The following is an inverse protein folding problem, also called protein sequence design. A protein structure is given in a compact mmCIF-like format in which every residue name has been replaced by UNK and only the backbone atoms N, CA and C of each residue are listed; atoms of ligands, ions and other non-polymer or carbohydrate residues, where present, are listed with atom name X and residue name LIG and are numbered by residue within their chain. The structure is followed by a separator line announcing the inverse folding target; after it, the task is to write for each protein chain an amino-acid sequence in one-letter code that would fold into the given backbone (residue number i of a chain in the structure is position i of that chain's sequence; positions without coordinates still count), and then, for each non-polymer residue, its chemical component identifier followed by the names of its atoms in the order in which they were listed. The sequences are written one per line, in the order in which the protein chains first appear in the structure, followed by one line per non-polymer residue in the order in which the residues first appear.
data_IF_090946949465
#
_entry.id   IF_090946949465
#
_cell.length_a   1.000
_cell.length_b   1.000
_cell.length_c   1.000
_cell.angle_alpha   90.00
_cell.angle_beta   90.00
_cell.angle_gamma   90.00
#
_symmetry.space_group_name_H-M   'P 1'
#
loop_
_entity.id
_entity.type
_entity.pdbx_description
1 polymer ?
#
# COMPACT_ATOMS: atom_id res chain seq x y z
N UNK A 1 -36.02 -17.37 1.08
CA UNK A 1 -35.02 -16.83 1.41
C UNK A 1 -35.50 -15.01 1.48
N UNK A 2 -35.68 -14.28 2.65
CA UNK A 2 -35.34 -13.14 3.06
C UNK A 2 -34.33 -11.94 2.83
N UNK A 3 -34.59 -10.71 2.60
CA UNK A 3 -33.60 -9.74 2.26
C UNK A 3 -32.41 -10.23 3.32
N UNK A 4 -32.87 -10.07 4.27
CA UNK A 4 -32.62 -9.80 5.83
C UNK A 4 -31.89 -11.19 6.08
N UNK A 5 -32.16 -12.63 5.51
CA UNK A 5 -31.30 -13.90 5.70
C UNK A 5 -30.21 -13.68 4.66
N UNK A 6 -30.20 -13.18 3.72
CA UNK A 6 -28.92 -13.19 2.46
C UNK A 6 -28.14 -12.20 3.13
N UNK A 7 -28.36 -11.06 3.97
CA UNK A 7 -27.68 -10.15 4.90
C UNK A 7 -27.15 -10.89 5.62
N UNK A 8 -27.54 -11.38 7.08
CA UNK A 8 -27.08 -12.74 7.50
C UNK A 8 -26.08 -13.64 7.62
N UNK A 9 -26.36 -13.99 6.39
CA UNK A 9 -25.82 -15.70 6.10
C UNK A 9 -25.14 -15.02 5.22
N UNK A 10 -24.44 -13.39 4.49
CA UNK A 10 -23.22 -13.03 4.53
C UNK A 10 -22.23 -12.74 5.29
N UNK A 11 -23.13 -12.07 6.19
CA UNK A 11 -22.58 -11.31 7.73
C UNK A 11 -21.50 -12.84 8.25
N UNK A 12 -22.36 -13.75 8.12
CA UNK A 12 -21.76 -14.73 9.20
C UNK A 12 -20.20 -15.69 7.99
N UNK A 13 -20.64 -15.74 6.69
CA UNK A 13 -19.60 -16.12 5.71
C UNK A 13 -18.47 -14.95 6.23
N UNK A 14 -18.86 -13.67 6.23
CA UNK A 14 -17.35 -12.79 6.43
C UNK A 14 -16.97 -13.00 7.74
N UNK A 15 -17.69 -13.09 8.63
CA UNK A 15 -16.94 -14.09 10.00
C UNK A 15 -16.29 -15.01 10.27
N UNK A 16 -17.05 -16.00 9.59
CA UNK A 16 -15.96 -16.94 9.09
C UNK A 16 -14.81 -17.07 8.13
N UNK A 17 -14.80 -16.19 7.72
CA UNK A 17 -13.49 -15.95 6.71
C UNK A 17 -12.33 -15.56 7.06
N UNK A 18 -13.03 -14.53 8.33
CA UNK A 18 -11.91 -13.61 9.15
C UNK A 18 -10.86 -14.36 10.27
N UNK A 19 -12.25 -15.48 10.63
CA UNK A 19 -11.68 -16.62 11.64
C UNK A 19 -10.24 -17.25 11.24
N UNK A 20 -10.71 -17.60 9.71
CA UNK A 20 -10.02 -18.49 9.09
C UNK A 20 -8.43 -17.64 8.48
N UNK A 21 -8.87 -17.07 8.38
CA UNK A 21 -7.50 -16.01 7.96
C UNK A 21 -6.43 -15.97 8.78
N UNK A 22 -6.81 -15.68 10.60
CA UNK A 22 -6.27 -15.68 11.73
C UNK A 22 -5.48 -17.03 11.95
N UNK A 23 -6.25 -17.69 11.84
CA UNK A 23 -6.42 -19.00 11.96
C UNK A 23 -4.97 -19.98 10.71
N UNK A 24 -4.86 -19.41 10.09
CA UNK A 24 -4.40 -19.92 8.87
C UNK A 24 -4.07 -18.80 7.78
N UNK A 25 -2.90 -17.72 8.16
CA UNK A 25 -3.13 -16.80 7.62
C UNK A 25 -1.90 -16.85 6.37
N UNK A 26 -1.17 -18.15 6.26
CA UNK A 26 -0.13 -18.82 4.64
C UNK A 26 -1.20 -19.14 4.08
N UNK A 27 -1.79 -20.09 4.73
CA UNK A 27 -2.83 -20.76 3.31
C UNK A 27 -3.75 -19.35 2.87
N UNK A 28 -4.46 -18.65 3.52
CA UNK A 28 -4.89 -17.81 3.15
C UNK A 28 -4.64 -17.01 1.97
N UNK A 29 -3.06 -16.60 2.53
CA UNK A 29 -2.39 -15.80 1.11
C UNK A 29 -2.28 -16.59 -0.30
N UNK A 30 -1.91 -17.40 0.31
CA UNK A 30 -1.74 -18.56 -0.68
C UNK A 30 -3.20 -18.47 -1.91
N UNK A 31 -4.43 -18.86 -0.92
CA UNK A 31 -5.58 -18.95 -1.87
C UNK A 31 -5.63 -17.64 -2.16
N UNK A 32 -6.03 -16.50 -1.59
CA UNK A 32 -6.65 -14.82 -1.71
C UNK A 32 -5.42 -14.56 -2.93
N UNK A 33 -4.11 -14.35 -2.31
CA UNK A 33 -3.01 -13.26 -2.52
C UNK A 33 -2.63 -13.95 -3.84
N UNK A 34 -2.18 -15.21 -4.11
CA UNK A 34 -1.74 -15.82 -5.16
C UNK A 34 -2.95 -16.42 -6.02
N UNK A 35 -3.36 -17.42 -5.44
CA UNK A 35 -4.80 -17.88 -6.40
C UNK A 35 -5.54 -16.81 -6.30
N UNK A 36 -5.41 -15.64 -6.90
CA UNK A 36 -6.98 -15.40 -7.11
C UNK A 36 -7.52 -15.67 -8.38
N UNK A 37 -8.39 -14.90 -8.29
CA UNK A 37 -9.59 -14.31 -10.02
C UNK A 37 -8.64 -15.14 -10.95
N UNK A 38 -7.77 -14.16 -11.14
CA UNK A 38 -7.14 -13.76 -12.62
C UNK A 38 -5.36 -14.70 -12.36
N UNK A 39 -5.12 -15.32 -11.46
CA UNK A 39 -3.77 -16.24 -10.97
C UNK A 39 -3.75 -16.76 -12.73
N UNK A 40 -4.47 -17.30 -13.49
CA UNK A 40 -4.08 -17.92 -14.95
C UNK A 40 -3.63 -16.97 -15.77
N UNK A 41 -3.57 -15.56 -15.56
CA UNK A 41 -2.93 -14.94 -16.61
C UNK A 41 -1.61 -14.22 -16.00
N UNK A 42 -1.67 -14.57 -14.71
CA UNK A 42 0.06 -14.43 -14.18
C UNK A 42 0.69 -15.68 -14.17
N UNK A 43 0.06 -17.45 -14.28
CA UNK A 43 0.60 -18.41 -14.19
C UNK A 43 0.19 -19.79 -15.23
N UNK A 44 0.73 -19.97 -15.93
CA UNK A 44 0.32 -21.32 -16.88
C UNK A 44 -0.52 -22.07 -16.15
N UNK A 45 0.00 -22.09 -14.76
CA UNK A 45 -0.57 -23.40 -13.90
C UNK A 45 -0.13 -23.04 -12.56
N UNK A 46 -1.34 -24.07 -11.71
CA UNK A 46 -1.11 -23.74 -10.24
C UNK A 46 0.38 -24.03 -9.71
N UNK A 47 0.58 -24.88 -10.20
CA UNK A 47 1.89 -24.98 -9.83
C UNK A 47 3.06 -24.27 -9.90
N UNK A 48 2.84 -23.84 -10.77
CA UNK A 48 3.98 -22.22 -11.40
C UNK A 48 3.80 -21.03 -10.01
N UNK A 49 2.07 -21.05 -10.01
CA UNK A 49 1.89 -19.77 -9.18
C UNK A 49 2.48 -20.20 -7.79
N UNK A 50 2.07 -21.29 -7.47
CA UNK A 50 2.72 -22.64 -5.96
C UNK A 50 4.04 -22.19 -5.56
N UNK A 51 5.07 -22.45 -6.91
CA UNK A 51 6.56 -22.47 -7.07
C UNK A 51 6.62 -20.67 -6.62
N UNK A 52 6.08 -19.92 -7.04
CA UNK A 52 6.40 -18.38 -6.95
C UNK A 52 6.27 -17.88 -5.16
N UNK A 53 4.95 -18.72 -4.72
CA UNK A 53 4.39 -18.30 -3.46
C UNK A 53 5.83 -18.89 -2.28
N UNK A 54 6.35 -20.19 -2.52
CA UNK A 54 7.08 -20.99 -2.55
C UNK A 54 8.44 -20.48 -2.18
N UNK A 55 8.93 -19.22 -3.33
CA UNK A 55 10.03 -18.18 -3.50
C UNK A 55 9.97 -17.54 -2.36
N UNK A 56 8.89 -16.98 -1.59
CA UNK A 56 8.93 -16.28 -0.09
C UNK A 56 9.34 -16.62 1.34
N UNK A 57 9.16 -18.02 1.23
CA UNK A 57 9.62 -19.41 2.13
C UNK A 57 10.50 -19.25 2.66
N UNK A 58 11.55 -19.17 1.30
CA UNK A 58 12.64 -19.69 1.10
C UNK A 58 13.93 -19.04 1.58
N UNK A 59 13.57 -18.28 2.27
CA UNK A 59 14.27 -16.77 3.03
C UNK A 59 14.06 -16.32 4.65
N UNK A 60 12.64 -17.35 4.98
CA UNK A 60 11.99 -17.03 6.35
C UNK A 60 11.59 -18.50 6.67
N UNK A 61 12.89 -18.98 7.76
CA UNK A 61 12.80 -20.62 8.22
C UNK A 61 11.47 -20.80 8.98
N UNK A 62 11.00 -19.40 9.81
CA UNK A 62 9.91 -19.42 10.24
C UNK A 62 8.38 -19.76 10.19
N UNK A 63 8.23 -18.76 9.07
CA UNK A 63 6.94 -18.94 8.11
C UNK A 63 6.67 -19.63 7.48
N UNK A 64 7.71 -20.43 7.19
CA UNK A 64 7.96 -21.53 6.04
C UNK A 64 7.48 -22.77 7.22
N UNK A 65 7.65 -23.14 9.18
CA UNK A 65 7.46 -24.19 9.85
C UNK A 65 6.02 -23.54 9.77
N UNK A 66 5.41 -22.77 10.22
CA UNK A 66 3.69 -22.25 10.28
C UNK A 66 3.43 -22.43 9.00
N UNK A 67 3.32 -22.36 8.08
CA UNK A 67 2.78 -22.47 6.62
C UNK A 67 2.75 -23.98 6.39
N UNK A 68 3.80 -24.91 7.25
CA UNK A 68 3.51 -26.22 7.35
C UNK A 68 3.01 -26.73 7.96
N UNK A 69 2.82 -25.80 9.31
CA UNK A 69 2.00 -26.75 10.29
C UNK A 69 0.35 -26.87 9.62
N UNK A 70 -0.14 -25.04 9.15
CA UNK A 70 -1.23 -25.27 8.47
C UNK A 70 -1.76 -26.18 7.54
N UNK A 71 -0.73 -26.11 6.64
CA UNK A 71 -1.48 -27.57 5.39
C UNK A 71 -1.20 -29.05 6.12
N UNK A 72 -0.56 -29.14 7.06
CA UNK A 72 -0.69 -30.87 7.80
C UNK A 72 -2.12 -30.63 8.61
N UNK A 73 -2.67 -29.85 9.42
CA UNK A 73 -3.90 -29.51 9.59
C UNK A 73 -4.95 -29.43 9.04
N UNK A 74 -4.73 -28.58 8.34
CA UNK A 74 -5.94 -28.81 6.39
C UNK A 74 -6.12 -30.28 6.16
N UNK A 75 -4.97 -30.94 5.68
CA UNK A 75 -5.10 -32.21 4.83
C UNK A 75 -5.46 -33.64 6.15
N UNK A 76 -5.31 -33.23 7.14
CA UNK A 76 -5.27 -34.41 8.33
C UNK A 76 -6.31 -34.18 9.08
N UNK A 77 -7.17 -33.10 9.44
CA UNK A 77 -8.06 -33.36 10.42
C UNK A 77 -9.59 -32.56 10.22
N UNK A 78 -9.41 -32.10 8.66
CA UNK A 78 -10.55 -31.61 8.56
C UNK A 78 -11.45 -32.35 7.39
N UNK A 79 -12.81 -32.47 7.32
CA UNK A 79 -13.10 -33.65 6.45
C UNK A 79 -13.21 -32.76 4.95
N UNK A 80 -13.29 -33.74 3.55
CA UNK A 80 -13.36 -33.52 2.54
C UNK A 80 -14.58 -32.16 2.00
N UNK A 81 -15.27 -32.11 2.54
CA UNK A 81 -16.79 -31.02 2.15
C UNK A 81 -15.98 -29.62 3.55
N UNK A 82 -15.23 -29.97 4.34
CA UNK A 82 -14.88 -29.02 5.05
C UNK A 82 -13.94 -27.95 4.70
N UNK A 83 -12.98 -28.69 3.70
CA UNK A 83 -11.78 -28.33 3.08
C UNK A 83 -11.90 -27.16 2.22
N UNK A 84 -13.02 -28.10 0.88
CA UNK A 84 -13.55 -27.00 -0.31
C UNK A 84 -14.20 -25.64 0.49
N UNK A 85 -15.17 -26.04 1.31
CA UNK A 85 -15.87 -24.83 2.03
C UNK A 85 -14.41 -24.08 2.52
N UNK A 86 -13.49 -23.84 2.57
CA UNK A 86 -12.07 -23.49 3.17
C UNK A 86 -11.73 -22.50 2.03
N UNK A 87 -11.25 -23.56 0.51
CA UNK A 87 -11.15 -22.50 -0.69
C UNK A 87 -12.02 -21.29 -0.76
N UNK A 88 -13.34 -22.09 -0.86
CA UNK A 88 -14.50 -21.26 -1.09
C UNK A 88 -14.84 -19.59 -0.24
N UNK A 89 -14.54 -20.17 1.22
CA UNK A 89 -15.04 -18.79 1.84
C UNK A 89 -13.48 -17.99 1.77
N UNK A 90 -12.58 -18.73 1.41
CA UNK A 90 -11.00 -17.63 1.06
C UNK A 90 -11.14 -17.45 -0.20
N UNK A 91 -12.14 -17.69 -0.99
CA UNK A 91 -11.92 -16.75 -2.27
C UNK A 91 -11.08 -17.53 -3.59
N UNK A 92 -10.29 -18.75 -3.27
CA UNK A 92 -9.27 -19.48 -3.74
C UNK A 92 -10.17 -19.60 -5.52
N UNK A 93 -9.53 -19.33 -6.59
CA UNK A 93 -9.66 -19.33 -7.58
C UNK A 93 -9.25 -20.85 -8.12
N UNK A 94 -8.43 -21.51 -7.54
CA UNK A 94 -8.03 -23.28 -7.98
C UNK A 94 -8.96 -24.06 -7.68
N UNK A 95 -9.12 -24.85 -8.83
CA UNK A 95 -10.43 -26.53 -8.82
C UNK A 95 -9.63 -27.31 -9.08
N UNK A 96 -9.55 -27.79 -7.65
CA UNK A 96 -8.34 -29.13 -7.74
C UNK A 96 -9.19 -30.12 -9.14
N UNK A 97 -9.96 -30.27 -8.76
CA UNK A 97 -10.36 -31.66 -9.95
C UNK A 97 -10.52 -31.28 -11.22
N UNK A 98 -10.18 -30.05 -11.71
CA UNK A 98 -9.60 -30.10 -12.93
C UNK A 98 -8.36 -30.60 -13.52
N UNK A 99 -7.61 -31.11 -12.24
CA UNK A 99 -6.32 -31.72 -12.21
C UNK A 99 -6.39 -33.25 -12.09
N UNK A 100 -7.48 -33.69 -11.63
CA UNK A 100 -7.81 -34.95 -11.29
C UNK A 100 -7.59 -34.77 -9.83
N UNK A 101 -7.35 -34.33 -8.73
CA UNK A 101 -7.11 -33.89 -7.56
C UNK A 101 -8.11 -33.95 -6.85
N UNK A 102 -8.84 -33.79 -5.36
CA UNK A 102 -9.24 -33.67 -4.58
C UNK A 102 -8.51 -32.22 -3.38
N UNK A 103 -9.40 -31.35 -2.87
CA UNK A 103 -8.88 -30.37 -2.05
C UNK A 103 -7.63 -31.04 -1.10
N UNK A 104 -7.68 -32.04 -0.59
CA UNK A 104 -6.84 -32.92 0.38
C UNK A 104 -5.48 -33.22 -0.42
N UNK A 105 -6.04 -33.92 -1.57
CA UNK A 105 -3.96 -34.26 -2.23
C UNK A 105 -4.13 -32.96 -2.59
N UNK A 106 -4.54 -31.85 -3.63
CA UNK A 106 -4.07 -30.52 -3.43
C UNK A 106 -3.19 -29.97 -2.79
N UNK A 107 -3.79 -29.75 -1.35
CA UNK A 107 -2.99 -29.68 -0.35
C UNK A 107 -2.13 -30.50 0.42
N UNK A 108 -1.74 -31.63 -0.03
CA UNK A 108 -0.89 -32.84 0.31
C UNK A 108 0.35 -32.31 -1.02
N UNK A 109 -0.29 -32.21 -1.93
CA UNK A 109 1.11 -31.62 -2.97
C UNK A 109 1.50 -30.52 -2.41
N UNK A 110 0.90 -29.67 -2.31
CA UNK A 110 1.70 -27.80 -1.97
C UNK A 110 2.51 -28.34 -0.79
N UNK A 111 2.28 -29.05 0.13
CA UNK A 111 3.12 -29.50 1.50
C UNK A 111 4.12 -30.26 0.88
N UNK A 112 3.80 -31.10 0.21
CA UNK A 112 5.10 -31.29 -0.31
C UNK A 112 6.11 -31.00 -1.30
N UNK A 113 5.58 -29.87 -1.86
CA UNK A 113 6.36 -29.25 -2.68
C UNK A 113 7.37 -27.81 -1.97
N UNK A 114 6.18 -27.41 -0.86
CA UNK A 114 7.05 -26.95 0.43
C UNK A 114 8.30 -27.71 1.34
N UNK A 115 8.10 -28.51 1.44
CA UNK A 115 9.08 -29.69 2.10
C UNK A 115 10.27 -29.73 0.55
N UNK A 116 10.12 -30.22 -0.20
CA UNK A 116 11.31 -30.06 -1.41
C UNK A 116 11.89 -29.21 -1.27
N UNK A 117 11.78 -27.67 -1.55
CA UNK A 117 11.82 -26.57 -1.69
C UNK A 117 13.28 -26.27 -0.75
N UNK A 118 13.53 -27.33 0.10
CA UNK A 118 14.11 -26.95 1.35
C UNK A 118 15.96 -27.90 0.51
N UNK A 119 15.61 -28.43 -0.19
CA UNK A 119 16.45 -29.45 -1.27
C UNK A 119 17.86 -28.62 -1.85
N UNK A 120 17.33 -27.31 -2.13
CA UNK A 120 17.89 -26.48 -2.81
C UNK A 120 19.38 -26.16 -2.20
N UNK A 121 20.58 -26.66 -2.45
CA UNK A 121 21.45 -25.56 -1.89
C UNK A 121 21.48 -24.81 -2.68
N UNK A 122 22.29 -23.81 -1.76
CA UNK A 122 22.49 -22.30 -1.86
C UNK A 122 23.42 -21.85 -3.06
N UNK A 123 23.40 -22.38 -4.22
CA UNK A 123 24.33 -22.18 -5.51
C UNK A 123 23.21 -23.03 -6.46
N UNK A 124 22.47 -23.11 -6.66
CA UNK A 124 22.69 -24.05 -8.55
C UNK A 124 21.70 -22.14 -8.75
N UNK A 125 22.72 -21.69 -9.97
CA UNK A 125 21.95 -20.52 -10.19
C UNK A 125 20.86 -20.91 -11.20
N UNK A 126 19.83 -20.71 -11.16
CA UNK A 126 18.52 -20.30 -12.00
C UNK A 126 18.10 -19.00 -12.56
N UNK A 127 18.27 -18.62 -13.78
CA UNK A 127 17.51 -17.35 -13.72
C UNK A 127 16.33 -17.69 -13.65
N UNK A 128 15.81 -17.57 -12.74
CA UNK A 128 14.23 -17.42 -12.82
C UNK A 128 13.93 -15.97 -13.59
N UNK A 129 13.17 -16.05 -14.84
CA UNK A 129 12.78 -15.28 -15.16
C UNK A 129 12.01 -14.26 -14.65
N UNK A 130 12.38 -12.62 -14.95
CA UNK A 130 11.77 -11.48 -14.46
C UNK A 130 10.33 -11.73 -14.20
N UNK A 131 9.68 -12.19 -13.56
CA UNK A 131 8.29 -12.26 -12.85
C UNK A 131 7.56 -12.15 -11.56
N UNK A 132 9.06 -12.01 -10.48
CA UNK A 132 8.77 -12.91 -9.15
C UNK A 132 9.66 -11.97 -8.38
N UNK A 133 9.76 -10.76 -8.29
CA UNK A 133 10.83 -9.75 -7.12
C UNK A 133 10.00 -8.45 -7.25
N UNK A 134 8.92 -7.94 -6.37
CA UNK A 134 8.17 -6.43 -6.46
C UNK A 134 7.48 -6.66 -5.08
N UNK A 135 7.98 -6.93 -4.00
CA UNK A 135 7.37 -6.25 -2.78
C UNK A 135 7.67 -4.89 -2.98
N UNK A 136 7.16 -3.47 -3.40
CA UNK A 136 7.82 -2.48 -2.89
C UNK A 136 6.73 -1.96 -2.20
N UNK A 137 7.24 -1.24 -0.68
CA UNK A 137 6.72 -0.21 0.10
C UNK A 137 6.97 1.07 -1.13
N UNK A 138 6.25 2.02 -1.44
CA UNK A 138 6.71 2.85 -2.20
C UNK A 138 6.54 4.13 -1.39
N UNK A 139 7.65 5.07 -1.48
CA UNK A 139 8.17 6.39 -0.38
C UNK A 139 8.75 6.98 -1.84
N UNK A 140 7.42 7.74 -1.97
CA UNK A 140 7.40 8.66 -3.43
C UNK A 140 8.13 10.43 -2.92
N UNK A 141 9.59 10.39 -3.18
CA UNK A 141 10.33 11.31 -2.50
C UNK A 141 9.98 11.78 -4.19
N UNK A 142 9.33 13.30 -4.06
CA UNK A 142 9.28 14.00 -5.09
C UNK A 142 10.43 14.94 -5.27
N UNK A 143 11.04 14.94 -6.29
CA UNK A 143 11.68 15.51 -6.78
C UNK A 143 11.14 16.45 -7.62
N UNK A 144 10.74 18.20 -7.46
CA UNK A 144 10.30 19.24 -8.45
C UNK A 144 12.13 19.69 -9.03
N UNK A 145 11.84 19.30 -10.53
CA UNK A 145 12.80 20.46 -11.24
C UNK A 145 13.45 19.21 -12.50
N UNK A 146 12.99 19.74 -13.83
CA UNK A 146 13.43 19.08 -14.88
C UNK A 146 15.25 19.61 -15.13
N UNK A 147 15.71 18.79 -14.58
CA UNK A 147 17.19 19.00 -14.75
C UNK A 147 17.88 17.19 -15.00
N UNK A 148 18.36 16.76 -15.63
CA UNK A 148 18.83 15.46 -16.33
C UNK A 148 19.19 14.42 -14.84
N UNK A 149 19.13 13.59 -14.53
CA UNK A 149 19.02 13.05 -13.05
C UNK A 149 20.30 12.68 -12.98
N UNK A 150 21.89 13.14 -13.52
CA UNK A 150 22.91 12.62 -13.49
C UNK A 150 23.31 13.74 -12.59
N UNK A 151 23.57 14.96 -12.36
CA UNK A 151 23.60 16.20 -11.52
C UNK A 151 23.46 15.91 -10.18
N UNK A 152 21.87 15.54 -9.81
CA UNK A 152 21.60 15.59 -8.67
C UNK A 152 22.29 14.45 -7.89
N UNK A 153 22.17 13.23 -8.49
CA UNK A 153 23.00 12.21 -8.15
C UNK A 153 24.58 11.99 -7.63
N UNK A 154 25.53 13.09 -8.37
CA UNK A 154 26.83 13.26 -7.85
C UNK A 154 26.85 13.94 -6.95
N UNK A 155 25.72 15.03 -6.39
CA UNK A 155 25.85 15.88 -5.04
C UNK A 155 25.38 15.21 -4.05
N UNK A 156 23.87 14.54 -4.04
CA UNK A 156 23.78 13.60 -3.15
C UNK A 156 24.57 12.20 -2.57
N UNK A 157 25.23 11.79 -3.65
CA UNK A 157 26.27 10.69 -3.01
C UNK A 157 27.70 11.31 -2.49
N UNK A 158 27.96 12.58 -3.41
CA UNK A 158 29.53 13.14 -2.65
C UNK A 158 29.15 13.72 -1.49
N UNK A 159 27.89 14.09 -0.75
CA UNK A 159 27.51 14.69 0.11
C UNK A 159 27.51 13.65 1.26
N UNK A 160 26.84 12.47 0.77
CA UNK A 160 27.40 11.49 2.19
C UNK A 160 28.60 10.79 1.81
N UNK A 161 29.18 10.54 0.59
CA UNK A 161 30.99 9.92 0.90
C UNK A 161 31.51 10.86 1.97
N UNK A 162 31.37 11.92 1.94
CA UNK A 162 32.02 13.20 2.59
C UNK A 162 31.58 13.36 4.24
N UNK A 163 30.44 12.37 4.36
CA UNK A 163 29.87 13.01 6.20
C UNK A 163 30.68 11.63 7.14
N UNK A 164 31.52 12.61 8.12
CA UNK A 164 32.37 12.06 9.25
C UNK A 164 31.48 10.70 10.02
N UNK A 165 30.29 10.24 9.77
CA UNK A 165 29.47 9.07 10.31
C UNK A 165 28.75 8.17 9.80
N UNK A 166 28.93 8.46 8.36
CA UNK A 166 28.84 7.37 7.06
C UNK A 166 29.75 5.71 7.69
N UNK A 167 29.20 4.72 8.46
CA UNK A 167 29.72 3.44 9.68
C UNK A 167 28.96 2.42 8.86
N UNK A 168 28.20 2.89 7.98
CA UNK A 168 28.12 1.26 7.29
C UNK A 168 27.08 1.57 6.31
N UNK A 169 27.04 3.27 4.88
CA UNK A 169 27.31 2.68 3.52
C UNK A 169 28.17 1.44 3.08
N UNK A 170 27.21 0.40 3.17
CA UNK A 170 27.80 -0.64 2.59
C UNK A 170 27.59 -0.45 1.34
N UNK A 171 28.49 -0.28 -0.13
CA UNK A 171 27.97 -0.20 -1.34
C UNK A 171 28.15 -1.70 -1.30
N UNK A 172 26.65 -2.39 -1.90
CA UNK A 172 27.14 -3.44 -1.81
C UNK A 172 27.25 -3.82 -3.23
N UNK A 173 28.51 -5.16 -3.72
CA UNK A 173 28.60 -5.56 -5.04
C UNK A 173 27.58 -5.13 -6.32
N UNK A 174 26.72 -4.40 -6.17
CA UNK A 174 25.58 -4.04 -7.68
C UNK A 174 25.33 -2.21 -7.33
N UNK A 175 26.30 -1.55 -6.80
CA UNK A 175 25.69 -0.44 -6.60
C UNK A 175 24.72 -0.12 -5.81
N UNK A 176 23.93 -0.56 -4.82
CA UNK A 176 23.05 -0.65 -3.97
C UNK A 176 23.39 0.18 -2.90
N UNK A 177 22.99 1.14 -2.05
CA UNK A 177 23.08 1.64 -0.91
C UNK A 177 22.20 1.19 0.42
N UNK A 178 22.22 0.34 1.24
CA UNK A 178 21.44 0.14 2.33
C UNK A 178 22.37 1.00 3.72
N UNK A 179 20.84 0.88 4.59
CA UNK A 179 20.57 1.60 5.70
C UNK A 179 19.71 1.03 6.11
N UNK A 180 20.24 0.82 7.88
CA UNK A 180 19.63 0.62 9.00
C UNK A 180 19.23 1.49 10.22
N UNK A 181 17.97 1.84 10.45
CA UNK A 181 17.45 2.58 11.28
C UNK A 181 17.37 1.55 12.66
N UNK A 182 17.43 1.77 13.64
CA UNK A 182 16.93 1.40 14.81
C UNK A 182 16.26 2.43 15.67
N UNK A 183 14.99 1.75 15.99
CA UNK A 183 14.20 2.39 17.42
C UNK A 183 14.64 2.11 18.52
N UNK A 184 14.49 2.98 19.63
CA UNK A 184 14.61 3.12 21.17
C UNK A 184 13.69 1.48 21.55
N UNK A 185 12.94 1.35 21.29
CA UNK A 185 11.94 0.03 22.03
C UNK A 185 13.14 -1.44 21.78
N UNK A 186 13.95 -0.76 20.36
CA UNK A 186 14.43 -2.34 20.22
C UNK A 186 14.10 -2.84 18.82
N UNK A 187 13.75 -2.07 18.04
CA UNK A 187 12.77 -2.44 16.96
C UNK A 187 14.17 -2.17 15.79
N UNK A 188 14.03 -2.13 14.97
CA UNK A 188 14.88 -1.75 13.50
C UNK A 188 14.54 -2.13 12.00
N UNK A 189 14.96 -1.18 11.08
CA UNK A 189 14.71 -1.42 9.73
C UNK A 189 15.57 -1.14 9.10
N UNK A 190 15.88 -2.24 8.17
CA UNK A 190 17.04 -2.20 6.93
C UNK A 190 16.03 -1.86 5.62
N UNK A 191 16.90 -0.89 4.83
CA UNK A 191 16.21 0.18 3.69
C UNK A 191 17.37 -0.47 2.84
N UNK A 192 17.24 -0.41 1.68
CA UNK A 192 18.20 -0.56 0.33
C UNK A 192 17.43 0.14 -0.82
N UNK A 193 18.17 0.97 -1.42
CA UNK A 193 18.21 1.89 -2.52
C UNK A 193 18.65 1.34 -3.95
N UNK A 194 17.88 0.53 -5.00
CA UNK A 194 18.43 -0.51 -5.99
C UNK A 194 18.51 0.47 -7.21
N UNK A 195 19.29 0.91 -7.93
CA UNK A 195 19.44 1.08 -9.29
C UNK A 195 19.34 2.45 -9.50
N UNK A 196 20.14 3.09 -10.22
CA UNK A 196 20.27 4.42 -10.25
C UNK A 196 19.65 5.11 -11.90
N UNK A 197 18.75 4.63 -12.25
CA UNK A 197 18.42 4.99 -13.52
C UNK A 197 16.65 4.80 -13.51
N UNK A 198 16.39 3.78 -12.55
CA UNK A 198 14.78 4.33 -12.42
C UNK A 198 14.43 4.95 -11.09
N UNK A 199 12.95 5.36 -11.38
CA UNK A 199 12.62 6.77 -10.10
C UNK A 199 13.24 5.57 -8.84
N UNK A 200 13.91 6.68 -7.98
CA UNK A 200 14.49 6.45 -6.67
C UNK A 200 13.68 5.75 -5.64
N UNK A 201 13.42 4.21 -6.35
CA UNK A 201 12.85 3.32 -4.97
C UNK A 201 14.11 2.90 -3.44
N UNK A 202 13.28 3.71 -2.51
CA UNK A 202 13.85 3.00 -1.20
C UNK A 202 13.16 1.67 -1.06
N UNK A 203 13.56 0.45 -0.93
CA UNK A 203 13.16 -0.89 -0.49
C UNK A 203 13.50 -0.58 0.90
N UNK A 204 12.32 -2.04 1.45
CA UNK A 204 12.68 -2.38 2.93
C UNK A 204 13.39 -3.92 2.62
N UNK A 205 14.54 -3.60 3.34
CA UNK A 205 15.23 -4.97 2.88
C UNK A 205 15.14 -6.35 3.97
N UNK A 206 14.85 -5.54 5.02
CA UNK A 206 14.89 -6.33 6.53
C UNK A 206 14.28 -5.44 7.60
N UNK A 207 13.64 -6.02 8.60
CA UNK A 207 13.19 -5.72 9.79
C UNK A 207 12.41 -6.47 11.26
N UNK A 208 12.72 -5.69 12.40
CA UNK A 208 11.90 -6.59 13.26
C UNK A 208 11.62 -5.72 14.21
N UNK A 209 10.11 -4.99 13.79
CA UNK A 209 9.46 -4.05 14.65
C UNK A 209 8.49 -4.36 16.09
N UNK A 210 8.96 -3.74 16.55
CA UNK A 210 8.09 -3.42 18.28
C UNK A 210 6.68 -2.65 17.78
N UNK A 211 5.58 -3.60 18.39
CA UNK A 211 3.70 -2.75 18.09
C UNK A 211 4.40 -1.41 18.18
N UNK A 212 5.01 -1.00 19.12
CA UNK A 212 4.57 0.43 18.89
C UNK A 212 5.85 1.43 17.85
N UNK A 213 6.81 1.02 17.52
CA UNK A 213 7.79 1.02 16.28
C UNK A 213 6.68 0.86 14.60
N UNK A 214 6.03 -0.44 15.11
CA UNK A 214 5.00 -0.57 14.08
C UNK A 214 4.16 0.51 13.63
N UNK A 215 3.25 0.70 15.00
CA UNK A 215 2.59 1.69 14.95
C UNK A 215 2.58 2.80 14.76
N UNK A 216 3.77 3.65 15.29
CA UNK A 216 4.76 5.11 14.90
C UNK A 216 4.98 4.83 12.98
N UNK A 217 5.08 3.89 12.55
CA UNK A 217 5.47 3.72 11.17
C UNK A 217 4.15 3.76 10.39
N UNK A 218 3.11 3.12 10.56
CA UNK A 218 1.80 3.10 10.37
C UNK A 218 0.87 4.03 10.13
N UNK A 219 0.61 5.10 11.59
CA UNK A 219 0.46 6.45 11.71
C UNK A 219 1.24 7.64 10.58
N UNK A 220 2.39 7.17 10.68
CA UNK A 220 3.13 8.32 9.13
C UNK A 220 3.15 7.69 8.27
N UNK A 221 2.77 6.66 7.71
CA UNK A 221 2.34 5.79 6.20
C UNK A 221 1.10 6.31 6.22
N UNK A 222 0.02 6.40 7.24
CA UNK A 222 -1.10 6.80 6.92
C UNK A 222 -1.77 8.40 7.15
N UNK A 223 -0.45 8.89 7.40
CA UNK A 223 -0.80 10.29 7.71
C UNK A 223 0.12 11.09 6.20
N UNK A 224 0.56 10.18 5.42
CA UNK A 224 1.11 10.57 3.75
C UNK A 224 2.60 11.94 4.31
N UNK A 225 2.95 11.54 5.73
CA UNK A 225 4.41 12.19 5.91
C UNK A 225 5.49 11.98 5.83
N UNK A 226 6.63 12.70 5.79
CA UNK A 226 7.75 12.27 4.81
C UNK A 226 8.76 12.02 6.38
N UNK A 227 9.91 10.97 6.51
CA UNK A 227 10.69 11.31 7.75
C UNK A 227 11.90 11.55 6.73
N UNK A 228 12.54 12.16 7.47
CA UNK A 228 13.95 12.12 6.93
C UNK A 228 14.78 12.48 8.45
N UNK A 229 16.18 11.29 7.99
CA UNK A 229 16.64 11.14 9.28
C UNK A 229 18.14 12.10 9.07
N UNK A 230 18.45 13.11 9.86
CA UNK A 230 19.60 13.87 10.10
C UNK A 230 20.60 13.04 11.16
N UNK A 231 21.58 12.44 10.46
CA UNK A 231 22.93 11.80 11.52
C UNK A 231 24.03 13.21 11.75
N UNK A 232 23.94 14.09 12.89
CA UNK A 232 24.74 14.83 13.42
C UNK A 232 26.38 14.16 14.16
N UNK A 233 27.48 14.95 13.94
CA UNK A 233 28.67 14.07 14.12
C UNK A 233 29.37 14.06 15.40
N UNK A 234 29.93 13.23 16.21
CA UNK A 234 31.39 12.54 16.55
C UNK A 234 31.54 13.09 18.21
N UNK A 235 31.21 14.16 18.65
CA UNK A 235 31.62 14.34 20.23
C UNK A 235 30.70 13.95 21.12
N UNK A 236 29.69 13.61 20.98
CA UNK A 236 28.94 13.24 22.08
C UNK A 236 28.10 12.03 21.35
N UNK A 237 27.74 10.88 22.61
CA UNK A 237 27.85 9.80 21.86
C UNK A 237 25.88 9.51 21.45
N UNK A 238 25.65 8.62 20.37
CA UNK A 238 24.26 8.02 19.72
C UNK A 238 22.90 9.52 19.47
N UNK A 239 22.75 8.68 18.78
CA UNK A 239 21.71 8.84 17.80
C UNK A 239 20.58 9.45 16.25
N UNK A 240 19.80 8.94 15.45
CA UNK A 240 19.46 9.45 14.72
C UNK A 240 18.21 10.24 15.44
N UNK A 241 17.85 11.81 14.46
CA UNK A 241 17.23 13.04 14.42
C UNK A 241 16.01 12.41 13.34
N UNK A 242 14.85 11.96 13.77
CA UNK A 242 13.62 12.80 13.55
C UNK A 242 12.71 13.36 12.81
N UNK A 243 12.74 13.65 11.91
CA UNK A 243 11.96 14.73 11.03
C UNK A 243 10.38 14.31 10.93
N UNK A 244 9.05 15.65 11.59
CA UNK A 244 8.27 15.09 10.95
C UNK A 244 7.73 16.89 10.85
N UNK A 245 6.87 16.39 9.45
CA UNK A 245 6.08 17.84 8.77
C UNK A 245 5.01 18.61 9.26
N UNK A 246 4.18 17.49 10.35
CA UNK A 246 3.26 18.26 11.06
C UNK A 246 3.07 18.22 11.91
N UNK A 247 2.63 20.04 12.41
CA UNK A 247 2.20 19.81 14.18
C UNK A 247 1.62 19.16 14.88
N UNK A 248 0.17 19.12 14.16
CA UNK A 248 -0.32 18.48 15.30
C UNK A 248 0.27 17.25 15.52
N UNK A 249 1.57 16.31 15.13
CA UNK A 249 1.88 15.48 15.82
C UNK A 249 2.95 15.46 16.44
N UNK A 250 3.39 16.96 17.15
CA UNK A 250 5.16 17.29 17.80
C UNK A 250 3.83 17.03 19.48
N UNK A 251 2.72 17.40 19.51
CA UNK A 251 2.10 16.93 21.04
C UNK A 251 1.51 15.44 21.25
N UNK A 252 1.75 14.54 20.31
CA UNK A 252 1.36 13.26 20.47
C UNK A 252 2.03 12.25 20.69
N UNK A 253 3.12 12.49 20.65
CA UNK A 253 4.44 11.86 20.81
C UNK A 253 4.91 11.69 22.36
N UNK A 254 5.09 10.12 22.53
CA UNK A 254 5.08 10.18 24.06
C UNK A 254 6.53 10.39 24.04
N UNK A 255 6.31 11.31 25.36
CA UNK A 255 7.64 12.23 26.27
C UNK A 255 9.14 11.13 26.49
N UNK A 256 8.49 9.69 26.30
CA UNK A 256 9.27 9.21 26.74
C UNK A 256 10.48 8.19 25.41
N UNK A 257 10.14 8.77 24.71
CA UNK A 257 10.70 7.60 23.22
C UNK A 257 11.81 8.13 22.38
N UNK A 258 12.18 9.15 22.89
CA UNK A 258 13.61 10.01 22.68
C UNK A 258 14.13 10.36 23.97
N UNK A 259 15.07 10.56 24.17
CA UNK A 259 16.05 11.42 24.94
C UNK A 259 15.92 12.75 24.91
N UNK A 260 15.86 13.36 23.56
CA UNK A 260 15.54 14.31 23.43
C UNK A 260 14.24 14.70 22.03
N UNK A 261 14.43 16.16 21.86
CA UNK A 261 12.76 16.70 21.17
C UNK A 261 12.98 16.51 20.05
N UNK A 262 12.02 16.29 19.30
CA UNK A 262 11.59 15.98 17.91
C UNK A 262 11.68 17.42 17.23
N UNK A 263 12.20 17.60 16.26
CA UNK A 263 12.83 19.02 16.00
C UNK A 263 12.34 18.76 14.87
N UNK A 264 10.76 20.01 14.42
CA UNK A 264 10.23 20.84 13.98
C UNK A 264 11.04 21.51 12.93
N UNK A 265 11.37 21.20 11.67
CA UNK A 265 12.05 21.77 10.60
C UNK A 265 11.48 23.19 10.16
N UNK A 266 12.19 24.54 11.07
CA UNK A 266 11.88 25.89 10.36
C UNK A 266 12.43 25.88 8.34
N UNK A 267 12.20 26.70 7.81
CA UNK A 267 12.25 27.05 6.41
C UNK A 267 14.27 26.47 6.45
N UNK A 268 14.59 27.19 7.17
CA UNK A 268 16.09 27.30 7.55
C UNK A 268 16.60 26.03 7.44
N UNK A 269 16.42 25.30 8.61
CA UNK A 269 16.84 23.83 8.74
C UNK A 269 16.51 22.96 7.61
N UNK A 270 15.08 23.12 7.41
CA UNK A 270 14.66 21.79 5.99
C UNK A 270 15.88 22.61 5.11
N UNK A 271 15.86 23.89 4.41
CA UNK A 271 16.85 24.01 3.52
C UNK A 271 18.21 23.56 3.66
N UNK A 272 19.05 23.48 5.08
CA UNK A 272 20.33 23.26 4.84
C UNK A 272 20.22 21.76 4.87
N UNK A 273 19.28 21.01 5.11
CA UNK A 273 19.24 19.59 5.42
C UNK A 273 19.02 18.79 3.58
N UNK A 274 18.04 19.42 2.94
CA UNK A 274 17.49 19.40 1.59
C UNK A 274 19.02 19.93 0.66
N UNK A 275 19.84 20.45 0.70
CA UNK A 275 20.91 21.26 0.17
C UNK A 275 20.22 22.67 -0.60
N UNK A 276 19.31 22.85 -0.29
CA UNK A 276 18.73 23.91 -1.16
C UNK A 276 18.88 25.36 -0.33
N UNK A 277 18.75 26.43 -0.80
CA UNK A 277 18.65 27.62 -0.27
C UNK A 277 17.20 27.94 0.55
N UNK A 278 17.29 28.60 1.87
CA UNK A 278 16.14 28.74 2.31
C UNK A 278 15.17 29.24 1.42
N UNK A 279 15.00 30.06 0.91
CA UNK A 279 14.34 30.27 -0.25
C UNK A 279 13.98 29.47 -0.95
N UNK A 280 14.00 28.90 -2.01
CA UNK A 280 13.76 27.54 -2.51
C UNK A 280 12.67 26.48 -1.70
N UNK A 281 13.28 26.50 -0.53
CA UNK A 281 12.34 25.58 0.91
C UNK A 281 11.36 26.41 1.12
N UNK A 282 11.38 27.80 1.32
CA UNK A 282 10.10 28.70 1.05
C UNK A 282 9.56 28.38 0.67
N UNK A 283 9.43 28.79 -0.98
CA UNK A 283 8.79 28.41 -2.04
C UNK A 283 8.13 27.24 -2.29
N UNK A 284 8.62 26.30 -2.41
CA UNK A 284 8.20 24.80 -2.10
C UNK A 284 6.95 24.60 -1.24
N UNK A 285 6.93 25.23 0.37
CA UNK A 285 5.95 25.02 1.22
C UNK A 285 5.17 25.98 0.98
N UNK A 286 5.07 27.23 0.47
CA UNK A 286 4.67 28.21 -0.06
C UNK A 286 3.90 28.08 -1.68
N UNK A 287 4.27 27.00 -2.25
CA UNK A 287 3.50 26.55 -3.62
C UNK A 287 2.23 25.65 -3.31
N UNK A 288 3.20 23.96 -2.09
CA UNK A 288 2.15 22.93 -1.17
C UNK A 288 1.18 24.14 -0.93
N UNK A 289 1.19 24.69 0.11
CA UNK A 289 -0.15 25.90 1.04
C UNK A 289 -0.62 26.53 0.42
N UNK A 290 -0.40 26.97 -0.94
CA UNK A 290 -0.84 28.23 -1.73
C UNK A 290 -1.98 26.97 -3.04
N UNK A 291 -1.37 26.20 -3.06
CA UNK A 291 -1.96 24.81 -3.65
C UNK A 291 -3.42 24.48 -3.15
N UNK A 292 -3.22 24.62 -1.46
CA UNK A 292 -3.96 23.92 -0.90
C UNK A 292 -5.29 24.99 -0.63
N UNK A 293 -4.44 26.24 -0.14
CA UNK A 293 -5.49 27.62 -0.22
C UNK A 293 -6.08 27.85 -1.54
N UNK A 294 -5.41 27.69 -3.14
CA UNK A 294 -5.88 27.66 -4.42
C UNK A 294 -7.25 26.73 -4.34
N UNK A 295 -8.28 25.59 -4.03
CA UNK A 295 -8.50 24.95 -3.86
C UNK A 295 -8.64 23.59 -4.74
N UNK A 296 -7.07 23.77 -4.63
CA UNK A 296 -6.88 22.35 -5.25
C UNK A 296 -6.99 20.93 -5.01
N UNK A 297 -7.89 19.96 -5.29
CA UNK A 297 -8.30 18.14 -5.17
C UNK A 297 -7.38 18.23 -4.67
N UNK A 298 -7.72 17.36 -3.44
CA UNK A 298 -6.48 16.41 -3.12
C UNK A 298 -7.41 14.93 -3.45
N UNK A 299 -5.89 14.55 -4.34
CA UNK A 299 -6.48 13.23 -4.27
C UNK A 299 -5.30 12.38 -3.45
N UNK A 300 -6.20 11.44 -2.67
CA UNK A 300 -5.67 10.58 -1.70
C UNK A 300 -5.40 9.06 -2.22
N UNK A 301 -4.20 8.65 -2.86
CA UNK A 301 -4.64 7.31 -2.72
C UNK A 301 -4.67 6.81 -1.09
N UNK A 302 -5.67 5.84 -1.04
CA UNK A 302 -5.35 4.43 -0.32
C UNK A 302 -4.67 3.31 -1.00
N UNK A 303 -3.02 3.63 -0.49
CA UNK A 303 -2.89 2.57 -0.98
C UNK A 303 -2.81 1.31 0.21
N UNK A 304 -3.80 -0.19 -0.38
CA UNK A 304 -3.75 -0.76 0.49
C UNK A 304 -2.38 -1.96 0.58
N UNK A 305 -1.69 -1.69 1.60
CA UNK A 305 -1.42 -3.06 1.79
C UNK A 305 -1.97 -3.75 2.66
N UNK A 306 -2.64 -4.45 2.13
CA UNK A 306 -3.23 -6.11 2.56
C UNK A 306 -4.09 -5.95 3.82
N UNK A 307 -4.91 -4.72 4.32
CA UNK A 307 -5.16 -3.85 5.09
C UNK A 307 -6.37 -4.83 5.64
N UNK A 308 -6.91 -5.74 6.57
CA UNK A 308 -7.80 -6.23 7.22
C UNK A 308 -8.89 -4.37 8.07
N UNK A 309 -8.84 -3.20 7.54
CA UNK A 309 -9.10 -2.75 8.10
C UNK A 309 -10.49 -2.09 7.16
N UNK A 310 -11.70 -2.07 8.22
CA UNK A 310 -12.98 -1.74 7.31
C UNK A 310 -12.56 -0.44 6.63
N UNK A 311 -12.74 0.07 5.39
CA UNK A 311 -12.75 0.78 4.18
C UNK A 311 -13.32 2.32 5.03
N UNK A 312 -14.48 1.85 5.26
CA UNK A 312 -15.18 2.79 6.12
C UNK A 312 -14.67 3.74 7.03
N UNK A 313 -14.09 2.87 7.98
CA UNK A 313 -13.10 3.52 9.72
C UNK A 313 -12.17 4.17 8.83
N UNK A 314 -10.96 3.71 7.69
CA UNK A 314 -10.33 4.60 7.24
C UNK A 314 -10.80 6.18 6.34
N UNK A 315 -12.17 5.74 6.09
CA UNK A 315 -12.72 6.97 5.08
C UNK A 315 -12.79 7.83 6.10
N UNK A 316 -13.90 7.05 7.25
CA UNK A 316 -14.44 8.75 8.29
C UNK A 316 -13.16 8.66 8.67
N UNK A 317 -11.95 8.42 9.12
CA UNK A 317 -10.41 9.11 9.86
C UNK A 317 -10.48 10.39 8.80
N UNK A 318 -10.00 10.23 7.46
CA UNK A 318 -10.28 10.95 6.42
C UNK A 318 -11.26 12.17 6.25
N UNK A 319 -12.34 11.62 6.44
CA UNK A 319 -13.50 12.76 6.57
C UNK A 319 -13.12 13.93 7.92
N UNK A 320 -12.86 13.15 8.70
CA UNK A 320 -12.59 13.82 9.96
C UNK A 320 -11.66 14.26 9.96
N UNK A 321 -10.62 14.69 9.28
CA UNK A 321 -9.45 15.37 8.95
C UNK A 321 -9.56 16.83 7.94
N UNK A 322 -10.69 15.88 6.97
CA UNK A 322 -11.15 17.52 5.87
C UNK A 322 -12.89 17.98 6.31
N UNK A 323 -13.18 18.55 7.38
CA UNK A 323 -14.81 18.51 8.04
C UNK A 323 -15.22 19.30 6.53
N UNK A 324 -14.27 20.44 5.98
CA UNK A 324 -15.04 21.30 4.93
C UNK A 324 -15.51 21.05 3.29
N UNK A 325 -14.69 19.46 3.55
CA UNK A 325 -14.88 19.03 2.40
C UNK A 325 -15.75 17.79 1.99
N UNK A 326 -16.67 17.59 0.87
CA UNK A 326 -17.35 16.34 0.89
C UNK A 326 -16.59 15.26 0.23
N UNK A 327 -16.78 14.30 0.92
CA UNK A 327 -15.74 13.15 0.60
C UNK A 327 -16.37 12.18 -0.65
N UNK A 328 -15.49 11.59 -1.61
CA UNK A 328 -15.51 10.71 -2.46
C UNK A 328 -14.71 10.23 -2.99
N UNK A 329 -15.12 8.44 -3.52
CA UNK A 329 -14.02 7.14 -3.43
C UNK A 329 -14.41 7.82 -5.59
N UNK A 330 -12.96 7.24 -6.13
CA UNK A 330 -12.47 6.98 -6.97
C UNK A 330 -12.13 5.33 -7.07
N UNK A 331 -13.09 4.36 -7.66
CA UNK A 331 -12.45 3.28 -7.62
C UNK A 331 -12.13 3.01 -8.80
N UNK A 332 -10.79 2.50 -8.79
CA UNK A 332 -10.19 1.95 -9.94
C UNK A 332 -9.62 0.47 -10.17
N UNK A 333 -8.28 0.31 -10.89
CA UNK A 333 -7.81 -1.10 -10.72
C UNK A 333 -6.47 -0.71 -11.80
N UNK A 334 -5.65 -1.57 -11.39
CA UNK A 334 -4.05 -1.02 -12.05
C UNK A 334 -4.06 -1.76 -13.72
N UNK A 335 -5.33 -2.56 -13.82
CA UNK A 335 -5.34 -3.12 -15.16
C UNK A 335 -6.03 -2.66 -15.98
N UNK A 336 -6.43 -1.72 -15.69
CA UNK A 336 -7.68 -1.17 -15.60
C UNK A 336 -7.26 0.32 -16.95
N UNK A 337 -7.39 -0.14 -18.44
CA UNK A 337 -6.40 1.35 -19.18
C UNK A 337 -7.64 2.18 -18.59
N UNK A 338 -8.77 3.04 -19.27
CA UNK A 338 -9.58 4.09 -18.45
C UNK A 338 -9.35 4.61 -17.56
N UNK A 339 -8.80 3.56 -16.41
CA UNK A 339 -8.32 4.32 -15.09
C UNK A 339 -7.09 4.92 -15.14
N UNK A 340 -6.54 4.50 -15.96
CA UNK A 340 -4.89 4.95 -16.27
C UNK A 340 -5.01 6.82 -16.75
N UNK A 341 -5.94 6.70 -17.83
CA UNK A 341 -6.13 7.61 -18.52
C UNK A 341 -6.88 8.76 -17.45
N UNK A 342 -7.61 8.31 -17.00
CA UNK A 342 -8.26 9.30 -15.98
C UNK A 342 -7.19 9.93 -15.15
N UNK A 343 -6.47 8.79 -14.68
CA UNK A 343 -5.46 9.49 -13.67
C UNK A 343 -4.34 10.55 -13.72
N UNK A 344 -3.77 10.49 -15.31
CA UNK A 344 -3.54 11.08 -15.44
C UNK A 344 -4.27 12.45 -15.63
N UNK A 345 -5.65 12.92 -16.57
CA UNK A 345 -6.24 14.37 -16.28
C UNK A 345 -6.74 14.49 -14.71
N UNK A 346 -6.75 13.86 -13.84
CA UNK A 346 -6.91 14.25 -12.26
C UNK A 346 -6.25 15.88 -12.06
N UNK A 347 -5.16 15.52 -12.72
CA UNK A 347 -4.56 16.84 -12.71
C UNK A 347 -5.05 18.17 -13.67
N UNK A 348 -5.19 17.49 -14.72
CA UNK A 348 -5.75 18.70 -15.70
C UNK A 348 -6.69 19.81 -14.78
N UNK A 349 -6.28 21.39 -14.93
CA UNK A 349 -7.10 22.29 -14.63
C UNK A 349 -8.62 22.55 -14.88
N UNK A 350 -9.24 21.87 -15.93
CA UNK A 350 -10.70 21.62 -16.02
C UNK A 350 -10.94 20.45 -14.76
N UNK A 351 -10.56 19.46 -14.82
CA UNK A 351 -11.25 18.88 -14.03
C UNK A 351 -10.90 19.38 -12.21
N UNK A 352 -10.18 19.53 -12.09
CA UNK A 352 -9.42 20.37 -11.14
C UNK A 352 -10.22 21.55 -10.50
N UNK A 353 -11.16 22.34 -11.17
CA UNK A 353 -11.94 23.04 -10.94
C UNK A 353 -12.94 22.30 -10.65
N UNK A 354 -13.80 21.42 -11.32
CA UNK A 354 -15.20 20.89 -11.33
C UNK A 354 -14.97 19.88 -10.05
N UNK A 355 -13.76 19.49 -9.70
CA UNK A 355 -13.99 18.92 -8.35
C UNK A 355 -13.56 19.17 -6.70
N UNK A 356 -13.63 20.81 -7.44
CA UNK A 356 -13.48 21.53 -5.98
C UNK A 356 -14.48 21.47 -5.13
N UNK A 357 -13.78 21.58 -3.80
CA UNK A 357 -14.43 21.34 -2.26
C UNK A 357 -15.07 19.79 -2.29
N UNK A 358 -14.45 18.98 -3.09
CA UNK A 358 -14.41 17.56 -2.77
C UNK A 358 -13.08 17.17 -2.27
N UNK A 359 -13.00 15.96 -1.48
CA UNK A 359 -11.76 15.32 -1.40
C UNK A 359 -12.24 13.81 -1.70
N UNK A 360 -11.13 13.59 -2.68
CA UNK A 360 -11.31 12.37 -3.62
C UNK A 360 -10.70 11.61 -3.31
N UNK A 361 -10.88 9.96 -2.73
CA UNK A 361 -10.07 9.25 -2.12
C UNK A 361 -10.27 7.93 -3.39
N UNK A 362 -9.10 7.37 -3.46
CA UNK A 362 -8.70 6.34 -5.04
C UNK A 362 -8.69 5.34 -4.22
N UNK A 363 -9.44 4.51 -4.29
CA UNK A 363 -9.44 3.01 -3.86
C UNK A 363 -9.04 1.91 -5.32
N UNK A 364 -8.03 1.31 -4.99
CA UNK A 364 -7.84 0.03 -5.85
C UNK A 364 -8.72 -1.30 -5.64
N UNK A 365 -9.64 -1.71 -6.70
CA UNK A 365 -10.83 -2.42 -6.11
C UNK A 365 -9.59 -4.07 -5.80
N UNK A 366 -8.72 -4.09 -6.53
CA UNK A 366 -8.04 -5.11 -6.26
C UNK A 366 -7.54 -5.77 -5.41
N UNK A 367 -7.23 -4.50 -4.47
CA UNK A 367 -6.27 -4.73 -3.14
C UNK A 367 -7.54 -5.01 -2.07
N UNK A 368 -8.49 -3.97 -2.35
CA UNK A 368 -9.06 -3.92 -0.91
C UNK A 368 -10.33 -4.83 -1.15
N UNK A 369 -10.56 -5.70 -2.48
CA UNK A 369 -11.54 -6.78 -2.23
C UNK A 369 -12.88 -6.14 -2.10
N UNK A 370 -13.63 -7.22 -0.97
CA UNK A 370 -15.14 -6.83 -0.79
C UNK A 370 -14.91 -5.32 -0.18
N UNK A 371 -14.01 -4.72 0.05
CA UNK A 371 -13.68 -3.39 1.49
C UNK A 371 -15.03 -2.34 0.42
N UNK A 372 -15.15 -2.46 -0.58
CA UNK A 372 -16.71 -1.46 -1.60
C UNK A 372 -17.55 -1.73 -0.86
N UNK A 373 -17.83 -2.84 -0.46
CA UNK A 373 -19.47 -3.21 0.12
C UNK A 373 -19.44 -2.40 1.30
N UNK A 374 -18.76 -2.51 2.21
CA UNK A 374 -18.59 -1.55 3.89
C UNK A 374 -19.33 -0.37 3.68
N UNK A 375 -19.15 0.63 2.38
CA UNK A 375 -19.56 1.34 2.08
C UNK A 375 -21.00 1.48 1.37
N UNK A 376 -21.56 0.58 1.63
CA UNK A 376 -23.22 0.25 0.58
C UNK A 376 -22.87 -0.21 -1.04
N UNK A 377 -21.53 -0.01 -1.87
CA UNK A 377 -21.40 0.33 -3.01
C UNK A 377 -21.11 -1.47 -3.71
N UNK A 378 -21.61 -1.92 -4.14
CA UNK A 378 -21.00 -3.46 -5.29
C UNK A 378 -20.67 -2.45 -6.71
N UNK A 379 -19.75 -2.44 -7.60
CA UNK A 379 -19.29 -1.94 -8.42
C UNK A 379 -18.58 -3.50 -9.27
N UNK A 380 -19.40 -3.37 -10.75
CA UNK A 380 -18.93 -3.92 -11.47
C UNK A 380 -18.08 -3.60 -12.65
N UNK A 381 -17.78 -1.85 -12.67
CA UNK A 381 -17.27 -1.56 -13.39
C UNK A 381 -16.14 -0.15 -12.74
N UNK A 382 -14.97 -0.14 -13.35
CA UNK A 382 -13.81 0.59 -13.29
C UNK A 382 -13.70 1.53 -14.13
N UNK A 383 -13.61 2.96 -14.39
CA UNK A 383 -12.87 3.41 -13.29
C UNK A 383 -14.87 4.30 -12.61
N UNK A 384 -14.93 4.35 -11.61
CA UNK A 384 -16.18 4.59 -10.86
C UNK A 384 -15.66 5.57 -9.68
N UNK A 385 -16.63 6.50 -10.03
CA UNK A 385 -17.27 8.29 -8.89
C UNK A 385 -18.35 7.37 -8.14
N UNK A 386 -18.05 7.23 -6.34
CA UNK A 386 -18.91 7.60 -5.81
C UNK A 386 -19.10 8.19 -4.55
N UNK A 387 -19.83 9.23 -4.69
CA UNK A 387 -20.27 10.14 -3.37
C UNK A 387 -20.68 9.84 -2.48
N UNK A 388 -19.91 10.21 -0.90
CA UNK A 388 -20.00 9.52 0.15
C UNK A 388 -21.11 10.24 1.35
N UNK A 389 -21.68 10.21 2.09
CA UNK A 389 -22.72 11.01 2.92
C UNK A 389 -21.47 11.03 4.03
N UNK A 390 -21.59 12.22 5.50
CA UNK A 390 -21.33 12.00 6.31
C UNK A 390 -20.58 10.84 7.47
N UNK A 391 -21.45 9.74 7.09
CA UNK A 391 -21.07 8.57 7.68
C UNK A 391 -20.48 7.50 6.64
N UNK A 392 -19.87 8.02 5.67
CA UNK A 392 -19.25 7.46 4.17
C UNK A 392 -19.95 6.41 3.73
N UNK A 393 -20.96 6.12 3.63
CA UNK A 393 -21.82 5.57 3.54
C UNK A 393 -22.49 6.25 1.33
N UNK A 394 -22.29 5.35 0.34
CA UNK A 394 -22.73 5.99 -0.89
C UNK A 394 -23.96 6.53 -0.90
N UNK A 395 -24.31 8.03 -1.37
CA UNK A 395 -25.21 8.30 -2.08
C UNK A 395 -25.35 8.87 -3.39
N UNK A 396 -26.81 8.34 -3.72
CA UNK A 396 -27.10 8.95 -5.43
C UNK A 396 -26.45 7.22 -5.96
N UNK A 397 -26.68 7.54 -7.40
CA UNK A 397 -26.07 6.38 -8.16
C UNK A 397 -24.43 6.99 -8.67
N UNK A 398 -24.06 5.75 -8.52
CA UNK A 398 -22.29 5.46 -8.63
C UNK A 398 -22.46 6.23 -10.62
N UNK A 399 -21.25 7.06 -10.80
CA UNK A 399 -20.80 7.56 -12.16
C UNK A 399 -19.64 6.77 -12.48
N UNK A 400 -19.64 5.50 -13.21
CA UNK A 400 -19.06 4.70 -14.35
C UNK A 400 -18.62 5.63 -15.34
N UNK A 401 -17.48 4.60 -15.86
CA UNK A 401 -16.73 5.29 -17.27
C UNK A 401 -17.36 5.11 -18.52
N UNK A 402 -19.03 5.17 -18.43
CA UNK A 402 -19.78 4.87 -19.68
C UNK A 402 -20.28 6.04 -19.39
N UNK A 403 -20.28 7.34 -18.64
CA UNK A 403 -20.68 8.52 -18.93
C UNK A 403 -20.48 9.47 -19.19
N UNK A 404 -19.12 8.82 -19.89
CA UNK A 404 -18.56 9.63 -20.65
C UNK A 404 -18.09 9.42 -22.13
N UNK A 405 -18.04 10.18 -22.89
CA UNK A 405 -17.57 9.44 -24.48
C UNK A 405 -16.74 9.57 -24.86
N UNK A 406 -15.38 10.41 -24.45
CA UNK A 406 -14.03 10.61 -24.59
C UNK A 406 -13.56 10.57 -23.20
N UNK A 407 -11.94 10.57 -23.25
CA UNK A 407 -11.22 10.21 -22.41
C UNK A 407 -10.53 11.91 -22.58
N UNK A 408 -11.22 12.87 -22.20
CA UNK A 408 -10.70 14.02 -22.11
C UNK A 408 -11.39 14.77 -20.75
N UNK A 409 -10.69 15.72 -20.22
CA UNK A 409 -10.86 17.09 -18.90
C UNK A 409 -12.47 17.10 -19.46
N UNK A 410 -12.77 17.74 -20.78
CA UNK A 410 -13.86 18.35 -20.86
C UNK A 410 -15.12 17.09 -21.07
N UNK A 411 -15.00 16.24 -21.65
CA UNK A 411 -15.93 15.48 -21.34
C UNK A 411 -16.17 14.28 -20.31
N UNK A 412 -15.15 14.46 -19.22
CA UNK A 412 -15.42 13.51 -17.95
C UNK A 412 -15.94 15.23 -17.04
N UNK A 413 -15.60 16.13 -17.09
CA UNK A 413 -15.84 17.31 -16.68
C UNK A 413 -17.74 17.05 -16.74
N UNK A 414 -18.14 17.37 -18.03
CA UNK A 414 -19.55 17.45 -18.18
C UNK A 414 -20.17 16.28 -17.88
N UNK A 415 -20.02 15.23 -17.69
CA UNK A 415 -20.53 14.22 -17.04
C UNK A 415 -20.36 13.76 -15.21
N UNK A 416 -19.35 15.11 -14.74
CA UNK A 416 -19.51 14.86 -13.20
C UNK A 416 -19.79 16.04 -12.73
N UNK A 417 -20.22 17.62 -13.85
CA UNK A 417 -20.61 18.52 -12.95
C UNK A 417 -22.15 18.58 -12.59
N UNK A 418 -22.90 17.80 -13.57
CA UNK A 418 -24.89 17.70 -13.36
C UNK A 418 -24.77 16.41 -11.96
N UNK A 419 -24.22 15.54 -12.06
CA UNK A 419 -23.91 14.56 -11.24
C UNK A 419 -23.29 15.11 -9.75
N UNK A 420 -22.66 15.16 -9.81
CA UNK A 420 -22.05 16.20 -8.47
C UNK A 420 -23.00 17.09 -7.68
N UNK A 421 -24.00 17.53 -8.32
CA UNK A 421 -24.70 18.15 -8.25
C UNK A 421 -26.14 17.91 -7.37
N UNK A 422 -26.58 16.45 -7.73
CA UNK A 422 -27.28 15.70 -7.59
C UNK A 422 -26.81 15.01 -6.18
N UNK A 423 -25.42 15.23 -5.95
CA UNK A 423 -25.03 13.74 -5.22
C UNK A 423 -25.13 14.76 -3.90
N UNK A 424 -24.67 16.23 -3.87
CA UNK A 424 -24.64 17.32 -3.00
C UNK A 424 -26.33 17.72 -2.42
N UNK A 425 -27.26 17.37 -3.14
CA UNK A 425 -28.76 17.59 -2.68
C UNK A 425 -29.26 16.55 -1.82
N UNK A 426 -28.40 15.41 -1.64
CA UNK A 426 -28.83 14.15 -1.36
C UNK A 426 -28.17 13.70 0.14
N UNK A 427 -27.40 14.38 0.46
CA UNK A 427 -26.26 14.61 1.52
C UNK A 427 -27.38 15.06 2.42
N UNK A 428 -27.98 15.66 2.78
CA UNK A 428 -28.67 16.18 4.13
C UNK A 428 -29.49 15.34 4.41
#
# INVERSE_FOLDING_TARGET
MTASDELRLAQERMARARELVDRYPHFANLTTGVLHQDWMHHFATWESAVEDWLGDFARDPVKRSRARTELEELSSQLPEEALGSIFDLLGSNVVPADDGLTHREWVREVLRRLDASRARPEGSDHTVGMGALGRQLYLLIHMAGGEPAAAPRARVLAALARHPLATAARTAADESLEFDLRFSDGGWLQLALAGADQRSDLTVQDCSLSQQSATFLQEIGVAGDYLLFDPQGKDTPVTPSVILFHEAQQGRLPTSTFSHQPVAANATLLADLLGMTPRLAQEYRTATLADIAAGRVQVITIAGAFVFVDLRELLLAHAARHPALRVMLLLTASWCEPCRELEALLMHPGLQRTLQGWLLLRVDIDRFGIGARSVGYQSSAVPTFVALDSQCRAVGAPLDGGAWTDSTDEAIAAALVPWLRDCATRRE
#
